data_IF_221115604104
#
_entry.id   IF_221115604104
#
_cell.length_a   1.000
_cell.length_b   1.000
_cell.length_c   1.000
_cell.angle_alpha   90.00
_cell.angle_beta   90.00
_cell.angle_gamma   90.00
#
_symmetry.space_group_name_H-M   'P 1'
#
loop_
_entity.id
_entity.type
_entity.pdbx_description
1 polymer ?
#
# COMPACT_ATOMS: atom_id res chain seq x y z
N UNK A 1 1.02 24.31 -56.70
CA UNK A 1 1.12 23.59 -55.88
C UNK A 1 2.03 22.59 -56.00
N UNK A 2 3.37 22.37 -55.68
CA UNK A 2 3.93 20.87 -56.35
C UNK A 2 3.50 19.88 -55.40
N UNK A 3 3.73 18.40 -55.51
CA UNK A 3 3.94 17.84 -54.97
C UNK A 3 4.92 16.97 -54.85
N UNK A 4 5.74 16.64 -53.84
CA UNK A 4 6.72 16.27 -53.87
C UNK A 4 7.58 16.47 -52.60
N UNK A 5 7.24 15.68 -51.17
CA UNK A 5 8.29 15.39 -50.47
C UNK A 5 7.98 14.01 -49.51
N UNK A 6 8.03 12.80 -49.67
CA UNK A 6 7.58 11.64 -49.07
C UNK A 6 9.17 11.49 -48.62
N UNK A 7 8.91 11.62 -47.09
CA UNK A 7 10.18 11.58 -46.23
C UNK A 7 10.95 10.13 -46.14
N UNK A 8 12.37 10.34 -46.19
CA UNK A 8 13.28 9.68 -46.31
C UNK A 8 13.25 8.77 -44.60
N UNK A 9 13.37 7.47 -44.78
CA UNK A 9 12.70 7.19 -43.63
C UNK A 9 14.15 7.17 -42.28
N UNK A 10 14.47 7.30 -41.33
CA UNK A 10 14.82 7.64 -40.18
C UNK A 10 16.20 6.30 -40.22
N UNK A 11 17.33 6.58 -40.48
CA UNK A 11 18.57 5.69 -40.27
C UNK A 11 18.36 4.57 -39.01
N UNK A 12 18.14 3.19 -39.22
CA UNK A 12 18.04 2.44 -38.62
C UNK A 12 18.52 2.57 -37.38
N UNK A 13 18.46 2.34 -36.49
CA UNK A 13 17.89 2.32 -34.85
C UNK A 13 19.89 1.36 -34.69
N UNK A 14 21.08 1.27 -34.43
CA UNK A 14 21.75 0.91 -34.48
C UNK A 14 21.30 -0.66 -33.88
N UNK A 15 21.62 -2.15 -34.57
CA UNK A 15 21.61 -3.66 -33.51
C UNK A 15 22.18 -3.30 -32.25
N UNK A 16 21.01 -3.44 -31.69
CA UNK A 16 21.38 -3.69 -29.80
C UNK A 16 22.66 -5.12 -29.79
N UNK A 17 23.44 -4.51 -29.02
CA UNK A 17 25.43 -5.76 -29.16
C UNK A 17 24.06 -6.96 -28.61
N UNK A 18 25.18 -8.01 -29.13
CA UNK A 18 24.99 -9.24 -28.78
C UNK A 18 25.23 -10.04 -27.45
N UNK A 19 23.92 -10.12 -26.79
CA UNK A 19 24.16 -10.31 -24.92
C UNK A 19 25.48 -11.11 -25.20
N UNK A 20 26.28 -10.97 -23.99
CA UNK A 20 27.10 -11.43 -23.90
C UNK A 20 27.18 -12.99 -23.33
N UNK A 21 26.57 -13.88 -24.26
CA UNK A 21 26.68 -15.43 -23.28
C UNK A 21 27.34 -15.45 -22.24
N UNK A 22 26.58 -16.17 -20.94
CA UNK A 22 27.05 -15.72 -19.68
C UNK A 22 27.72 -17.16 -19.24
N UNK A 23 28.51 -16.60 -19.65
CA UNK A 23 29.81 -17.45 -18.95
C UNK A 23 29.20 -18.47 -17.37
N UNK A 24 28.88 -19.63 -17.50
CA UNK A 24 28.69 -20.40 -16.83
C UNK A 24 30.08 -20.85 -16.10
N UNK A 25 30.39 -20.62 -14.37
CA UNK A 25 31.54 -21.32 -14.19
C UNK A 25 31.84 -22.42 -13.93
N UNK A 26 32.78 -23.42 -13.74
CA UNK A 26 32.89 -24.58 -13.70
C UNK A 26 32.17 -25.12 -11.80
N UNK A 27 32.21 -26.23 -12.07
CA UNK A 27 31.01 -26.64 -10.85
C UNK A 27 32.00 -26.36 -9.52
N UNK A 28 33.28 -26.27 -9.51
CA UNK A 28 34.23 -26.66 -8.49
C UNK A 28 33.98 -24.57 -7.91
N UNK A 29 33.89 -23.99 -8.32
CA UNK A 29 33.36 -22.56 -8.55
C UNK A 29 31.96 -22.20 -8.27
N UNK A 30 30.94 -23.17 -8.23
CA UNK A 30 29.54 -22.67 -8.36
C UNK A 30 29.12 -23.18 -6.61
N UNK A 31 28.28 -22.13 -6.27
CA UNK A 31 27.37 -21.78 -5.35
C UNK A 31 26.63 -23.30 -5.12
N UNK A 32 27.24 -23.77 -4.09
CA UNK A 32 26.31 -24.89 -3.20
C UNK A 32 24.79 -24.57 -2.79
N UNK A 33 24.26 -23.59 -3.12
CA UNK A 33 23.00 -23.19 -2.50
C UNK A 33 22.19 -24.42 -3.66
N UNK A 34 20.67 -25.52 -3.08
CA UNK A 34 20.21 -25.56 -4.41
C UNK A 34 18.79 -25.22 -3.96
N UNK A 35 18.47 -24.53 -5.37
CA UNK A 35 17.25 -24.12 -5.31
C UNK A 35 16.46 -25.21 -4.94
N UNK A 36 15.16 -24.36 -4.46
CA UNK A 36 14.16 -24.81 -4.13
C UNK A 36 13.01 -24.97 -5.74
N UNK A 37 13.13 -25.09 -6.47
CA UNK A 37 12.39 -24.87 -7.71
C UNK A 37 11.82 -26.64 -8.50
N UNK A 38 11.68 -27.51 -7.35
CA UNK A 38 11.49 -29.03 -7.57
C UNK A 38 12.52 -29.82 -8.21
N UNK A 39 13.64 -29.46 -8.81
CA UNK A 39 14.37 -30.12 -9.80
C UNK A 39 16.14 -30.05 -9.45
N UNK A 40 16.13 -29.81 -8.28
CA UNK A 40 17.53 -29.89 -7.39
C UNK A 40 18.44 -29.00 -7.66
N UNK A 41 18.23 -28.29 -8.76
CA UNK A 41 19.48 -27.13 -9.83
C UNK A 41 20.21 -26.65 -8.68
N UNK A 42 21.55 -26.49 -8.77
CA UNK A 42 22.32 -25.57 -8.03
C UNK A 42 22.45 -24.17 -8.45
N UNK A 43 22.54 -23.44 -7.86
CA UNK A 43 23.34 -22.00 -8.12
C UNK A 43 24.07 -21.54 -8.90
N UNK A 44 23.90 -21.34 -10.53
CA UNK A 44 24.78 -21.08 -11.54
C UNK A 44 26.09 -19.76 -11.07
N UNK A 45 25.52 -18.96 -10.07
CA UNK A 45 26.72 -17.96 -9.43
C UNK A 45 27.91 -18.37 -8.70
N UNK A 46 29.15 -17.92 -8.89
CA UNK A 46 30.31 -18.12 -8.57
C UNK A 46 30.32 -18.10 -6.87
N UNK A 47 30.74 -18.70 -6.63
CA UNK A 47 30.91 -18.92 -4.70
C UNK A 47 31.74 -17.31 -4.35
N UNK A 48 31.35 -17.20 -3.31
CA UNK A 48 32.17 -16.20 -2.58
C UNK A 48 33.29 -16.39 -1.52
N UNK A 49 34.17 -15.48 -1.77
CA UNK A 49 35.22 -16.14 -0.72
C UNK A 49 34.78 -15.75 0.63
N UNK A 50 33.39 -15.14 1.11
CA UNK A 50 32.84 -14.32 2.15
C UNK A 50 31.85 -15.95 2.82
N UNK A 51 32.03 -16.41 1.98
CA UNK A 51 31.35 -17.75 2.92
C UNK A 51 32.09 -18.82 3.02
N UNK A 52 31.61 -18.95 4.07
CA UNK A 52 32.40 -20.33 5.11
C UNK A 52 31.87 -21.61 4.44
N UNK A 53 30.33 -21.22 3.57
CA UNK A 53 29.64 -22.58 3.12
C UNK A 53 29.40 -22.87 1.75
N UNK A 54 30.75 -22.17 1.26
CA UNK A 54 30.85 -22.14 -0.55
C UNK A 54 29.44 -21.31 -1.15
N UNK A 55 29.05 -20.75 -0.77
CA UNK A 55 27.82 -19.85 -1.38
C UNK A 55 28.03 -18.72 -2.08
N UNK A 56 27.16 -18.40 -2.84
CA UNK A 56 27.26 -17.32 -3.14
C UNK A 56 27.29 -15.95 -3.08
N UNK A 57 27.51 -14.99 -2.90
CA UNK A 57 27.62 -13.41 -2.06
C UNK A 57 25.76 -13.32 -1.68
N UNK A 58 25.15 -13.10 -3.09
CA UNK A 58 23.25 -13.42 -2.73
C UNK A 58 23.38 -14.19 -1.86
N UNK A 59 23.31 -15.13 -1.80
CA UNK A 59 22.98 -16.77 -0.80
C UNK A 59 23.63 -16.01 0.14
N UNK A 60 24.56 -16.38 0.56
CA UNK A 60 25.44 -15.60 1.55
C UNK A 60 24.74 -14.96 2.62
N UNK A 61 24.49 -13.69 1.69
CA UNK A 61 23.77 -12.55 2.70
C UNK A 61 21.92 -13.03 2.93
N UNK A 62 21.08 -13.80 1.96
CA UNK A 62 20.13 -13.83 2.64
C UNK A 62 20.45 -14.75 3.84
N UNK A 63 21.24 -15.88 3.56
CA UNK A 63 21.07 -17.00 4.39
C UNK A 63 21.30 -16.25 5.79
N UNK A 64 22.67 -15.09 5.99
CA UNK A 64 23.18 -14.35 7.48
C UNK A 64 21.87 -13.78 7.68
N UNK A 65 21.34 -12.94 6.51
CA UNK A 65 19.98 -12.58 7.24
C UNK A 65 19.10 -12.99 8.06
N UNK A 66 18.77 -14.52 7.50
CA UNK A 66 17.79 -15.37 7.68
C UNK A 66 18.22 -15.37 9.24
N UNK A 67 19.19 -16.05 9.44
CA UNK A 67 20.19 -16.34 11.02
C UNK A 67 19.82 -15.28 11.48
N UNK A 68 20.49 -13.87 11.62
CA UNK A 68 20.15 -12.67 12.35
C UNK A 68 18.36 -12.67 12.60
N UNK A 69 17.70 -12.98 12.15
CA UNK A 69 16.60 -12.89 12.08
C UNK A 69 15.71 -14.09 13.09
N UNK A 70 16.61 -15.26 13.13
CA UNK A 70 16.15 -15.84 13.65
C UNK A 70 16.51 -15.84 14.88
N UNK A 71 17.96 -15.68 15.04
CA UNK A 71 18.49 -14.94 16.69
C UNK A 71 17.99 -14.02 17.27
N UNK A 72 17.39 -13.00 16.37
CA UNK A 72 16.67 -11.89 17.08
C UNK A 72 14.92 -12.50 17.81
N UNK A 73 14.30 -13.52 16.77
CA UNK A 73 13.30 -14.23 17.49
C UNK A 73 13.65 -14.67 18.49
N UNK A 74 14.80 -15.80 18.55
CA UNK A 74 14.70 -16.13 19.70
C UNK A 74 15.62 -15.46 21.02
N UNK A 75 16.43 -14.44 21.09
CA UNK A 75 16.31 -13.67 21.45
C UNK A 75 15.56 -12.27 22.49
N UNK A 76 14.78 -12.12 21.38
CA UNK A 76 13.06 -11.45 21.89
C UNK A 76 12.32 -12.46 22.73
N UNK A 77 12.14 -14.02 22.13
CA UNK A 77 11.43 -14.91 23.20
C UNK A 77 12.00 -14.80 24.27
N UNK A 78 13.11 -15.27 24.73
CA UNK A 78 14.45 -15.40 25.76
C UNK A 78 13.79 -14.10 26.91
N UNK A 79 14.30 -12.66 26.39
CA UNK A 79 14.07 -11.41 26.87
C UNK A 79 12.59 -11.41 27.56
N UNK A 80 11.26 -11.29 26.74
CA UNK A 80 10.03 -11.23 27.24
C UNK A 80 9.75 -12.12 27.58
N UNK A 81 9.80 -13.20 27.81
CA UNK A 81 9.75 -14.30 28.78
C UNK A 81 10.14 -14.28 30.15
N UNK A 82 11.47 -13.58 30.48
CA UNK A 82 12.06 -13.70 31.56
C UNK A 82 11.74 -12.06 31.99
N UNK A 83 11.31 -10.76 31.23
CA UNK A 83 11.94 -9.60 31.62
C UNK A 83 10.43 -8.60 31.21
N UNK A 84 9.16 -9.44 30.65
CA UNK A 84 8.11 -8.54 30.12
C UNK A 84 7.13 -8.09 31.18
N UNK A 85 7.20 -8.66 32.56
CA UNK A 85 6.59 -8.09 33.32
C UNK A 85 7.03 -6.63 34.03
N UNK A 86 8.43 -6.80 34.29
CA UNK A 86 8.97 -5.61 34.49
C UNK A 86 9.21 -4.45 33.59
N UNK A 87 9.64 -4.95 32.36
CA UNK A 87 9.18 -4.33 30.82
C UNK A 87 8.14 -3.09 30.56
N UNK A 88 7.04 -4.15 31.12
CA UNK A 88 5.12 -3.27 30.89
C UNK A 88 5.23 -2.87 32.65
N UNK A 89 5.71 -3.11 33.34
CA UNK A 89 5.60 -2.17 34.72
C UNK A 89 6.34 -0.92 34.50
N UNK A 90 7.62 -1.09 34.24
CA UNK A 90 8.51 0.19 33.61
C UNK A 90 7.85 1.01 32.57
N UNK A 91 7.55 0.45 31.52
CA UNK A 91 6.32 1.45 30.58
C UNK A 91 5.05 1.91 30.92
N UNK A 92 4.83 0.49 31.86
CA UNK A 92 3.28 1.26 32.22
C UNK A 92 3.25 2.34 33.42
N UNK A 93 4.38 2.59 34.03
CA UNK A 93 4.45 3.69 34.78
C UNK A 93 4.76 4.73 33.69
N UNK A 94 5.38 4.48 32.96
CA UNK A 94 5.91 6.03 32.02
C UNK A 94 4.74 6.65 31.05
N UNK A 95 3.54 5.36 30.74
CA UNK A 95 2.81 5.37 29.84
C UNK A 95 1.14 5.57 30.85
N UNK A 96 1.22 6.20 31.83
CA UNK A 96 0.30 6.88 32.57
C UNK A 96 -1.11 7.37 32.08
N UNK A 97 -2.08 6.78 31.67
CA UNK A 97 -2.96 7.53 30.93
C UNK A 97 -3.48 6.87 29.15
N UNK A 98 -2.17 6.23 28.82
CA UNK A 98 -2.44 5.60 27.71
C UNK A 98 -3.44 4.47 28.10
N UNK A 99 -3.87 4.49 26.58
CA UNK A 99 -5.37 2.76 26.57
C UNK A 99 -4.33 1.37 26.49
N UNK A 100 -5.01 0.55 27.19
CA UNK A 100 -4.06 -0.96 27.38
C UNK A 100 -4.11 -1.22 26.21
N UNK A 101 -4.01 -1.23 24.68
CA UNK A 101 -3.38 -1.64 23.84
C UNK A 101 -2.73 -0.98 23.49
N UNK A 102 -2.37 0.17 23.58
CA UNK A 102 -1.11 1.24 23.29
C UNK A 102 -0.37 1.00 24.06
N UNK A 103 -0.15 0.35 25.53
CA UNK A 103 0.57 0.05 26.66
C UNK A 103 1.74 -1.21 25.63
N UNK A 104 1.04 -2.38 25.38
CA UNK A 104 1.26 -3.10 24.36
C UNK A 104 1.79 -3.30 23.52
N UNK A 105 1.88 -2.42 22.17
CA UNK A 105 2.46 -1.87 21.38
C UNK A 105 3.89 -1.30 21.56
N UNK A 106 3.67 -0.15 22.75
CA UNK A 106 5.11 0.47 23.21
C UNK A 106 5.88 -0.54 23.92
N UNK A 107 5.40 -1.46 24.31
CA UNK A 107 6.13 -2.77 25.06
C UNK A 107 7.30 -3.87 23.72
N UNK A 108 6.05 -3.94 22.56
CA UNK A 108 6.48 -4.60 21.46
C UNK A 108 7.98 -3.92 20.74
N UNK A 109 7.39 -2.52 20.76
CA UNK A 109 8.88 -1.55 19.75
C UNK A 109 9.68 -1.79 20.75
N UNK A 110 9.90 -1.31 22.65
CA UNK A 110 11.03 -1.71 23.61
C UNK A 110 11.66 -2.67 23.00
N UNK A 111 10.86 -3.85 23.20
CA UNK A 111 11.42 -5.27 23.17
C UNK A 111 12.37 -5.61 22.13
N UNK A 112 11.69 -5.00 20.66
CA UNK A 112 12.69 -5.29 19.76
C UNK A 112 13.34 -4.39 19.06
N UNK A 113 14.04 -3.50 19.87
CA UNK A 113 14.76 -2.31 19.80
C UNK A 113 16.31 -2.80 20.82
N UNK A 114 15.69 -3.49 22.38
CA UNK A 114 16.63 -4.15 22.75
C UNK A 114 17.17 -5.06 22.13
N UNK A 115 16.48 -6.10 21.57
CA UNK A 115 16.89 -7.32 20.89
C UNK A 115 17.66 -6.68 20.04
N UNK A 116 17.30 -5.65 19.24
CA UNK A 116 18.17 -5.57 17.76
C UNK A 116 19.51 -4.97 17.90
N UNK A 117 19.98 -4.17 19.46
CA UNK A 117 21.36 -4.02 19.79
C UNK A 117 22.10 -4.96 20.46
N UNK A 118 21.23 -6.08 21.40
CA UNK A 118 21.75 -7.15 21.71
C UNK A 118 22.21 -8.01 20.08
N UNK A 119 21.74 -8.52 19.39
CA UNK A 119 21.78 -9.14 18.06
C UNK A 119 23.09 -8.81 17.18
N UNK A 120 22.44 -6.97 16.73
CA UNK A 120 23.46 -6.70 15.47
C UNK A 120 24.84 -5.82 15.82
N UNK A 121 24.38 -5.22 17.40
CA UNK A 121 25.75 -4.81 17.97
C UNK A 121 26.47 -5.37 19.29
N UNK A 122 25.74 -6.52 19.11
CA UNK A 122 26.91 -8.17 20.32
C UNK A 122 26.60 -7.51 21.77
N UNK A 123 25.72 -6.12 22.13
CA UNK A 123 25.68 -5.37 23.23
C UNK A 123 25.06 -6.48 24.34
N UNK A 124 25.98 -6.39 25.40
CA UNK A 124 25.27 -7.27 26.70
C UNK A 124 23.64 -6.33 26.90
N UNK A 125 22.84 -7.49 27.14
CA UNK A 125 21.47 -6.92 27.28
C UNK A 125 21.20 -5.54 28.57
N UNK A 126 21.84 -5.50 29.47
CA UNK A 126 21.78 -4.44 30.46
C UNK A 126 22.46 -3.46 30.11
N UNK A 127 23.35 -3.11 28.98
CA UNK A 127 23.44 -2.19 28.09
C UNK A 127 22.56 -2.10 27.24
N UNK A 128 22.21 -2.83 26.42
CA UNK A 128 21.33 -2.37 25.71
C UNK A 128 19.43 -1.60 26.28
N UNK A 129 19.18 -2.57 27.25
CA UNK A 129 18.47 -1.95 27.97
C UNK A 129 18.58 -0.86 28.58
N UNK A 130 19.31 0.11 28.89
CA UNK A 130 19.89 1.06 29.82
C UNK A 130 19.91 1.94 28.02
N UNK A 131 20.49 1.57 27.15
CA UNK A 131 20.51 2.64 25.88
C UNK A 131 19.08 3.23 25.07
N UNK A 132 18.33 2.22 25.22
CA UNK A 132 17.08 2.55 25.01
C UNK A 132 15.93 3.11 25.68
N UNK A 133 15.85 3.05 26.70
CA UNK A 133 15.13 3.51 28.25
C UNK A 133 14.69 4.43 27.50
N UNK A 134 15.72 5.81 27.71
CA UNK A 134 15.48 7.44 27.35
C UNK A 134 14.87 7.19 26.06
N UNK A 135 14.80 6.85 24.68
CA UNK A 135 14.17 6.37 23.63
C UNK A 135 12.64 6.49 23.60
N UNK A 136 12.67 5.07 24.45
CA UNK A 136 11.24 4.99 24.28
C UNK A 136 10.46 5.89 25.39
N UNK A 137 11.17 6.22 26.55
CA UNK A 137 10.16 7.18 27.15
C UNK A 137 9.69 8.29 26.34
N UNK A 138 10.61 8.95 25.80
CA UNK A 138 10.47 10.41 24.76
C UNK A 138 9.43 9.64 23.75
N UNK A 139 9.25 8.60 23.54
CA UNK A 139 8.56 8.29 22.69
C UNK A 139 7.01 8.48 23.46
N UNK A 140 7.03 7.64 24.44
CA UNK A 140 5.77 7.51 25.57
C UNK A 140 5.83 8.63 25.54
N UNK A 141 5.88 10.08 26.08
CA UNK A 141 5.88 11.74 26.27
C UNK A 141 5.06 11.72 24.96
N UNK A 142 5.67 11.74 24.04
CA UNK A 142 5.01 12.16 22.25
C UNK A 142 3.70 11.78 22.10
N UNK A 143 3.25 10.36 22.54
CA UNK A 143 2.34 9.35 22.52
C UNK A 143 0.92 10.12 23.40
N UNK A 144 1.39 10.55 24.45
CA UNK A 144 0.44 10.85 25.59
C UNK A 144 0.41 12.33 25.66
N UNK A 145 1.14 13.21 24.88
CA UNK A 145 1.17 14.48 24.39
C UNK A 145 -0.31 14.42 23.32
N UNK A 146 0.10 13.40 22.41
CA UNK A 146 -0.77 13.42 20.91
C UNK A 146 -2.23 12.88 21.45
N UNK A 147 -2.54 12.01 22.89
CA UNK A 147 -3.28 11.07 23.22
C UNK A 147 -3.99 12.87 23.77
N UNK A 148 -3.53 13.33 24.47
CA UNK A 148 -4.07 14.83 25.81
C UNK A 148 -4.37 15.38 25.02
N UNK A 149 -3.79 16.01 23.43
CA UNK A 149 -4.24 17.22 22.39
C UNK A 149 -5.74 16.49 21.99
N UNK A 150 -5.63 14.86 21.64
CA UNK A 150 -7.03 14.36 21.30
C UNK A 150 -8.13 14.33 21.96
N UNK A 151 -7.62 14.09 23.39
CA UNK A 151 -8.42 14.10 24.78
C UNK A 151 -8.76 15.34 24.87
N UNK A 152 -8.27 16.40 25.14
CA UNK A 152 -8.73 17.68 25.20
C UNK A 152 -10.23 17.93 23.77
N UNK A 153 -11.26 17.90 25.04
CA UNK A 153 -12.60 17.71 24.04
C UNK A 153 -12.70 18.49 22.90
N UNK A 154 -12.09 18.05 21.91
CA UNK A 154 -12.82 18.69 20.48
C UNK A 154 -14.44 19.27 20.56
N UNK A 155 -14.15 20.79 21.30
CA UNK A 155 -15.41 21.39 21.13
C UNK A 155 -15.90 21.77 20.24
N UNK A 156 -15.78 21.51 18.39
CA UNK A 156 -16.20 21.50 17.15
C UNK A 156 -17.18 20.30 17.44
N UNK A 157 -18.43 20.65 16.97
CA UNK A 157 -19.44 19.66 16.45
C UNK A 157 -19.52 18.84 15.81
N UNK A 158 -20.16 17.60 16.48
CA UNK A 158 -19.68 16.07 15.91
C UNK A 158 -19.94 15.88 14.07
N UNK A 159 -20.56 16.77 13.83
CA UNK A 159 -21.07 17.17 11.71
C UNK A 159 -18.83 17.48 11.39
N UNK A 160 -18.77 18.65 12.44
CA UNK A 160 -17.76 19.59 11.70
C UNK A 160 -16.30 18.71 11.79
N UNK A 161 -16.73 17.65 13.31
CA UNK A 161 -15.51 16.88 13.23
C UNK A 161 -15.36 16.12 12.08
N UNK A 162 -16.42 14.75 11.86
CA UNK A 162 -16.54 14.11 10.83
C UNK A 162 -16.05 15.07 9.42
N UNK A 163 -16.39 16.26 9.45
CA UNK A 163 -16.03 16.63 7.98
C UNK A 163 -14.31 17.20 8.17
N UNK A 164 -14.25 16.97 9.26
CA UNK A 164 -12.56 18.09 9.04
C UNK A 164 -11.89 16.99 9.40
N UNK A 165 -12.02 15.48 9.11
CA UNK A 165 -11.16 14.40 9.26
C UNK A 165 -10.66 14.07 7.81
N UNK A 166 -9.46 14.51 7.59
CA UNK A 166 -8.96 14.08 6.88
C UNK A 166 -8.66 12.68 5.79
N UNK A 167 -8.86 11.74 7.24
CA UNK A 167 -9.10 10.38 6.53
C UNK A 167 -10.49 10.14 6.19
N UNK A 168 -11.63 10.54 6.39
CA UNK A 168 -13.19 10.29 6.31
C UNK A 168 -13.16 9.80 4.69
N UNK A 169 -13.46 8.50 4.60
CA UNK A 169 -13.91 8.14 3.26
C UNK A 169 -14.93 8.55 2.57
N UNK A 170 -15.93 9.12 3.12
CA UNK A 170 -16.84 9.71 3.24
C UNK A 170 -16.75 11.08 3.02
N UNK A 171 -16.15 12.10 2.28
CA UNK A 171 -16.05 12.90 1.55
C UNK A 171 -17.22 12.84 0.37
N UNK A 172 -17.88 13.73 0.25
CA UNK A 172 -18.93 13.93 -0.91
C UNK A 172 -17.82 13.77 -2.27
N UNK A 173 -17.26 14.49 -2.44
CA UNK A 173 -15.85 14.16 -3.72
C UNK A 173 -15.27 13.27 -3.84
N UNK A 174 -14.99 12.42 -2.73
CA UNK A 174 -14.16 10.92 -3.03
C UNK A 174 -15.37 10.00 -3.45
N UNK A 175 -16.77 10.32 -2.61
CA UNK A 175 -17.78 9.72 -3.17
C UNK A 175 -18.01 9.95 -4.64
N UNK A 176 -18.18 11.12 -5.09
CA UNK A 176 -18.83 11.41 -6.41
C UNK A 176 -17.87 10.71 -7.46
N UNK A 177 -16.47 10.62 -7.44
CA UNK A 177 -15.66 10.22 -8.10
C UNK A 177 -16.13 8.35 -8.32
N UNK A 178 -16.18 8.28 -7.38
CA UNK A 178 -16.51 6.42 -7.13
C UNK A 178 -17.77 6.42 -7.94
N UNK A 179 -18.62 6.74 -7.22
CA UNK A 179 -20.03 6.97 -8.05
C UNK A 179 -19.52 6.61 -9.78
N UNK A 180 -19.11 7.92 -10.60
CA UNK A 180 -18.49 7.74 -11.66
C UNK A 180 -17.78 6.91 -12.27
N UNK A 181 -17.21 6.17 -11.48
CA UNK A 181 -15.80 4.69 -12.17
C UNK A 181 -17.21 3.95 -11.83
N UNK A 182 -18.13 3.63 -10.94
CA UNK A 182 -19.04 2.96 -10.51
C UNK A 182 -20.08 2.49 -11.62
N UNK A 183 -20.35 3.76 -12.21
CA UNK A 183 -21.72 3.87 -13.26
C UNK A 183 -20.76 3.17 -14.27
N UNK A 184 -19.89 3.29 -15.00
CA UNK A 184 -19.08 2.93 -16.15
C UNK A 184 -18.90 1.60 -15.92
N UNK A 185 -18.53 0.81 -14.88
CA UNK A 185 -18.74 -0.31 -14.95
C UNK A 185 -19.78 -1.22 -14.73
N UNK A 186 -21.06 -0.59 -14.06
CA UNK A 186 -22.24 -0.85 -13.98
C UNK A 186 -22.84 -1.23 -15.66
N UNK A 187 -22.58 -0.29 -16.43
CA UNK A 187 -22.89 -0.54 -17.78
C UNK A 187 -22.65 -1.40 -18.54
N UNK A 188 -21.48 -1.96 -18.42
CA UNK A 188 -20.68 -3.39 -18.68
C UNK A 188 -21.92 -4.68 -18.05
N UNK A 189 -22.21 -5.28 -19.36
CA UNK A 189 -23.21 -6.72 -18.90
C UNK A 189 -22.66 -7.53 -18.91
N UNK A 190 -22.23 -8.17 -17.73
CA UNK A 190 -21.66 -10.01 -17.71
C UNK A 190 -22.04 -10.48 -17.97
N UNK A 191 -22.01 -12.02 -18.49
CA UNK A 191 -22.61 -13.16 -19.31
C UNK A 191 -23.49 -13.42 -17.89
N UNK A 192 -24.34 -14.61 -18.59
CA UNK A 192 -25.27 -15.01 -17.24
C UNK A 192 -24.61 -16.18 -17.16
N UNK A 193 -24.82 -16.55 -15.69
CA UNK A 193 -23.85 -17.88 -15.14
C UNK A 193 -22.77 -17.60 -14.88
N UNK A 194 -21.89 -16.34 -14.91
CA UNK A 194 -21.04 -16.22 -14.53
C UNK A 194 -20.69 -16.21 -12.82
N UNK A 195 -19.41 -17.22 -12.84
CA UNK A 195 -19.16 -17.76 -11.38
C UNK A 195 -17.83 -16.78 -10.63
N UNK A 196 -18.13 -15.54 -10.70
CA UNK A 196 -16.95 -14.20 -10.48
C UNK A 196 -16.01 -14.83 -9.19
N UNK A 197 -16.85 -15.02 -8.27
CA UNK A 197 -15.64 -15.45 -7.10
C UNK A 197 -14.53 -17.13 -7.60
N UNK A 198 -15.40 -17.69 -7.60
CA UNK A 198 -14.61 -19.20 -8.00
C UNK A 198 -13.51 -18.98 -9.20
N UNK A 199 -14.13 -17.91 -10.10
CA UNK A 199 -13.00 -17.86 -11.32
C UNK A 199 -11.78 -16.97 -10.52
N UNK A 200 -11.94 -15.85 -10.18
CA UNK A 200 -11.06 -15.32 -9.19
C UNK A 200 -10.02 -15.80 -8.29
N UNK A 201 -10.65 -16.67 -7.69
CA UNK A 201 -9.77 -17.72 -7.10
C UNK A 201 -9.48 -18.41 -7.47
N UNK A 202 -9.54 -19.17 -8.52
CA UNK A 202 -8.41 -20.03 -9.63
C UNK A 202 -7.71 -19.18 -10.06
N UNK A 203 -7.78 -18.17 -10.68
CA UNK A 203 -6.80 -17.32 -11.12
C UNK A 203 -6.04 -16.98 -10.44
N UNK A 204 -6.35 -16.62 -9.23
CA UNK A 204 -5.15 -16.15 -7.95
C UNK A 204 -4.30 -17.23 -7.61
N UNK A 205 -4.71 -18.13 -7.55
CA UNK A 205 -4.11 -19.40 -7.18
C UNK A 205 -2.87 -19.61 -8.17
N UNK A 206 -3.32 -19.67 -9.25
CA UNK A 206 -2.39 -19.71 -10.47
C UNK A 206 -1.14 -18.49 -10.04
N UNK A 207 -1.72 -17.44 -10.04
CA UNK A 207 -0.41 -16.54 -9.85
C UNK A 207 0.11 -16.80 -9.03
N UNK A 208 -0.41 -16.81 -7.70
CA UNK A 208 0.43 -16.73 -6.37
C UNK A 208 1.05 -18.09 -6.02
N UNK A 209 1.29 -19.25 -6.48
CA UNK A 209 1.47 -20.71 -6.37
C UNK A 209 2.84 -20.57 -5.58
N UNK A 210 2.58 -19.99 -4.00
CA UNK A 210 4.22 -20.09 -2.89
C UNK A 210 3.10 -20.99 -1.75
N UNK A 211 3.78 -22.27 -2.02
CA UNK A 211 3.43 -23.27 -0.89
C UNK A 211 3.56 -22.51 0.13
N UNK A 212 2.29 -22.08 0.95
CA UNK A 212 2.36 -22.07 2.22
C UNK A 212 2.18 -20.12 2.35
N UNK A 213 2.16 -19.85 1.24
CA UNK A 213 2.04 -18.19 0.98
C UNK A 213 0.93 -17.66 -0.05
N UNK A 214 0.21 -18.66 -0.26
CA UNK A 214 -1.16 -18.68 -1.33
C UNK A 214 -1.77 -16.92 -0.86
N UNK A 215 -2.52 -16.39 -1.91
CA UNK A 215 -3.72 -15.86 -1.45
C UNK A 215 -4.32 -15.81 -0.06
N UNK A 216 -4.42 -15.04 0.64
CA UNK A 216 -4.59 -15.02 2.28
C UNK A 216 -6.52 -15.44 2.48
N UNK A 217 -6.90 -16.81 2.75
CA UNK A 217 -8.09 -17.07 2.66
C UNK A 217 -8.94 -16.17 3.24
N UNK A 218 -8.55 -14.93 4.46
CA UNK A 218 -9.09 -13.92 4.70
C UNK A 218 -10.08 -12.81 3.55
N UNK A 219 -8.86 -12.68 2.50
CA UNK A 219 -9.53 -11.58 1.93
C UNK A 219 -10.61 -12.61 1.03
N UNK A 220 -10.47 -13.79 0.75
CA UNK A 220 -11.75 -14.73 0.14
C UNK A 220 -12.71 -14.43 1.01
N UNK A 221 -12.78 -14.89 2.30
CA UNK A 221 -13.88 -14.77 3.21
C UNK A 221 -14.65 -13.36 2.97
N UNK A 222 -13.75 -12.59 3.66
CA UNK A 222 -14.42 -10.94 3.14
C UNK A 222 -14.97 -10.96 1.80
N UNK A 223 -14.40 -11.10 0.54
CA UNK A 223 -15.10 -10.74 -0.25
C UNK A 223 -16.14 -11.46 -0.55
N UNK A 224 -16.37 -12.38 -0.59
CA UNK A 224 -17.49 -13.67 -0.16
C UNK A 224 -18.52 -12.94 0.20
N UNK A 225 -18.23 -12.59 1.45
CA UNK A 225 -19.41 -11.70 2.50
C UNK A 225 -20.15 -10.63 2.47
N UNK A 226 -19.09 -9.93 1.17
CA UNK A 226 -19.59 -8.85 0.49
C UNK A 226 -20.34 -9.58 -0.73
N UNK A 227 -19.77 -10.09 -1.62
CA UNK A 227 -20.93 -10.40 -2.69
C UNK A 227 -22.01 -11.19 -2.19
N UNK A 228 -21.88 -11.79 -0.74
CA UNK A 228 -23.37 -12.52 -0.51
C UNK A 228 -24.22 -11.33 0.54
N UNK A 229 -23.95 -10.08 0.64
CA UNK A 229 -24.53 -8.75 1.15
C UNK A 229 -25.14 -8.25 0.60
N UNK A 230 -26.83 -8.25 0.45
CA UNK A 230 -27.72 -7.98 0.04
C UNK A 230 -27.94 -6.42 -0.36
N UNK A 231 -27.42 -5.58 0.51
CA UNK A 231 -27.48 -4.23 0.56
C UNK A 231 -26.14 -3.53 0.79
N UNK A 232 -25.61 -2.71 0.00
CA UNK A 232 -24.98 -1.79 0.21
C UNK A 232 -25.37 -0.22 0.97
N UNK A 233 -25.57 0.25 -0.26
CA UNK A 233 -26.58 1.84 -0.84
C UNK A 233 -28.43 2.00 -0.47
N UNK A 234 -28.79 1.01 -0.57
CA UNK A 234 -30.18 0.43 -0.76
C UNK A 234 -30.53 -0.76 -0.04
N UNK A 235 -31.89 -1.50 0.56
CA UNK A 235 -31.68 -2.61 0.37
C UNK A 235 -31.87 -3.00 -0.66
N UNK A 236 -31.48 -4.12 -1.25
CA UNK A 236 -31.62 -5.46 -2.18
C UNK A 236 -30.83 -5.06 -3.21
N UNK A 237 -29.56 -3.91 -3.24
CA UNK A 237 -29.34 -3.60 -4.82
C UNK A 237 -28.06 -4.36 -4.71
N UNK A 238 -27.34 -5.34 -4.24
CA UNK A 238 -26.53 -6.37 -4.04
C UNK A 238 -25.06 -5.71 -4.93
N UNK A 239 -24.91 -4.54 -4.65
CA UNK A 239 -24.15 -3.18 -5.46
C UNK A 239 -23.20 -4.04 -5.41
N UNK A 240 -21.90 -4.56 -4.46
CA UNK A 240 -20.35 -5.56 -4.39
C UNK A 240 -20.41 -6.25 -5.62
N UNK A 241 -21.71 -7.13 -5.44
CA UNK A 241 -21.64 -8.13 -6.45
C UNK A 241 -21.57 -7.69 -7.87
N UNK A 242 -22.71 -6.93 -8.00
CA UNK A 242 -23.01 -6.59 -9.73
C UNK A 242 -21.40 -5.47 -9.94
N UNK A 243 -20.95 -4.75 -8.75
CA UNK A 243 -19.64 -4.01 -9.45
C UNK A 243 -18.61 -5.11 -9.48
N UNK A 244 -18.46 -6.20 -8.84
CA UNK A 244 -17.38 -6.75 -9.01
C UNK A 244 -17.93 -8.08 -10.41
N UNK A 245 -18.67 -8.52 -10.35
CA UNK A 245 -19.04 -9.09 -11.45
C UNK A 245 -18.48 -8.16 -12.93
N UNK A 246 -19.26 -6.99 -12.82
CA UNK A 246 -18.95 -6.33 -14.01
C UNK A 246 -17.39 -5.99 -14.32
N UNK A 247 -16.61 -5.89 -13.17
CA UNK A 247 -15.05 -5.58 -12.94
C UNK A 247 -14.60 -6.91 -13.75
N UNK A 248 -14.72 -7.89 -13.33
CA UNK A 248 -13.94 -9.08 -13.17
C UNK A 248 -14.50 -9.75 -15.29
N UNK A 249 -15.54 -9.41 -15.56
CA UNK A 249 -16.18 -9.73 -17.15
C UNK A 249 -14.97 -8.52 -17.83
N UNK A 250 -15.09 -7.56 -17.20
CA UNK A 250 -14.25 -6.37 -18.02
C UNK A 250 -12.63 -6.63 -18.01
N UNK A 251 -12.12 -7.57 -17.09
CA UNK A 251 -10.75 -7.98 -16.99
C UNK A 251 -10.49 -9.03 -18.01
N UNK A 252 -11.59 -9.65 -18.09
CA UNK A 252 -11.66 -10.59 -18.73
C UNK A 252 -11.45 -10.65 -20.76
N UNK A 253 -12.24 -9.40 -20.98
CA UNK A 253 -12.27 -8.82 -22.46
C UNK A 253 -10.94 -8.23 -23.00
N UNK A 254 -9.66 -8.05 -21.59
CA UNK A 254 -8.85 -7.37 -22.11
C UNK A 254 -7.66 -8.49 -23.02
N UNK A 255 -7.64 -8.08 -24.40
CA UNK A 255 -7.19 -9.41 -25.06
C UNK A 255 -5.19 -9.51 -24.76
N UNK A 256 -5.20 -8.14 -24.44
CA UNK A 256 -3.16 -8.95 -23.86
C UNK A 256 -3.29 -8.93 -22.66
N UNK A 257 -2.47 -10.19 -23.08
CA UNK A 257 -2.32 -11.44 -21.52
C UNK A 257 -1.95 -10.90 -20.59
N UNK A 258 -0.40 -9.67 -21.11
CA UNK A 258 0.32 -8.96 -19.97
C UNK A 258 -0.61 -8.53 -19.08
N UNK A 259 -1.06 -7.70 -20.03
CA UNK A 259 -2.08 -6.34 -18.91
C UNK A 259 -3.05 -6.78 -18.10
N UNK A 260 -4.18 -8.21 -18.94
CA UNK A 260 -5.10 -8.71 -17.65
C UNK A 260 -4.28 -9.80 -16.95
N UNK A 261 -2.75 -10.03 -17.12
CA UNK A 261 -2.47 -10.40 -16.06
C UNK A 261 -2.20 -9.59 -14.79
N UNK A 262 -1.40 -8.08 -15.13
CA UNK A 262 -1.36 -6.88 -14.16
C UNK A 262 -2.50 -6.71 -13.40
N UNK A 263 -3.87 -6.74 -14.44
CA UNK A 263 -5.58 -6.33 -13.53
C UNK A 263 -5.59 -7.28 -12.45
N UNK A 264 -5.21 -8.77 -12.80
CA UNK A 264 -6.06 -9.83 -11.69
C UNK A 264 -4.83 -9.60 -10.34
N UNK A 265 -4.05 -9.15 -10.83
CA UNK A 265 -2.80 -9.32 -9.16
C UNK A 265 -3.08 -7.39 -8.84
N UNK A 266 -3.63 -6.25 -9.59
CA UNK A 266 -4.14 -5.12 -8.84
C UNK A 266 -5.72 -5.71 -8.20
N UNK A 267 -6.20 -6.30 -8.83
CA UNK A 267 -7.77 -6.52 -8.61
C UNK A 267 -7.45 -7.15 -6.75
N UNK A 268 -6.27 -7.98 -6.52
CA UNK A 268 -6.23 -8.79 -5.67
C UNK A 268 -5.49 -7.74 -4.16
N UNK A 269 -4.34 -6.71 -5.10
CA UNK A 269 -3.98 -5.86 -4.00
C UNK A 269 -5.17 -4.75 -3.39
N UNK A 270 -6.38 -4.51 -4.04
CA UNK A 270 -6.79 -3.68 -3.72
C UNK A 270 -8.49 -4.66 -3.05
N UNK A 271 -8.40 -5.94 -3.13
CA UNK A 271 -9.27 -6.11 -2.37
C UNK A 271 -8.40 -6.93 -1.14
N UNK A 272 -7.40 -6.73 -1.07
CA UNK A 272 -6.42 -7.07 0.40
C UNK A 272 -6.61 -5.75 1.22
N UNK A 273 -6.58 -4.47 0.42
CA UNK A 273 -5.97 -3.37 0.80
C UNK A 273 -7.69 -2.76 1.47
N UNK A 274 -8.75 -3.43 1.15
CA UNK A 274 -10.10 -2.92 1.11
C UNK A 274 -10.31 -4.14 2.53
N UNK A 275 -9.45 -5.14 3.02
CA UNK A 275 -10.23 -5.95 4.03
C UNK A 275 -10.29 -5.24 5.50
N UNK A 276 -11.56 -5.45 5.76
CA UNK A 276 -12.37 -4.94 7.08
C UNK A 276 -12.65 -3.00 6.69
N UNK A 277 -12.98 -3.01 5.44
CA UNK A 277 -13.49 -2.10 5.36
C UNK A 277 -15.25 -2.25 5.40
N UNK A 278 -15.44 -0.90 5.42
CA UNK A 278 -17.28 -0.89 4.97
C UNK A 278 -17.53 -1.63 3.13
N UNK A 279 -18.47 -1.58 2.94
CA UNK A 279 -18.91 -2.05 1.49
C UNK A 279 -18.60 -0.86 0.65
N UNK A 280 -18.99 0.35 1.32
CA UNK A 280 -18.39 1.55 0.32
C UNK A 280 -17.10 1.86 -0.11
N UNK A 281 -15.85 1.13 0.82
CA UNK A 281 -15.10 0.98 0.96
C UNK A 281 -14.09 0.42 -0.22
N UNK A 282 -14.89 -1.36 -0.04
CA UNK A 282 -14.89 -1.67 -1.12
C UNK A 282 -15.31 -1.76 -2.53
N UNK A 283 -16.19 -0.98 -2.29
CA UNK A 283 -16.28 -0.80 -3.91
C UNK A 283 -15.58 0.26 -4.30
N UNK A 284 -15.55 1.03 -3.92
CA UNK A 284 -14.46 2.33 -3.78
C UNK A 284 -12.82 1.63 -4.63
N UNK A 285 -12.41 0.93 -3.59
CA UNK A 285 -10.95 -0.31 -3.84
C UNK A 285 -11.01 -0.84 -5.22
N UNK A 286 -12.08 -1.42 -5.42
CA UNK A 286 -12.88 -2.10 -6.94
C UNK A 286 -12.82 -1.07 -7.87
N UNK A 287 -12.86 -0.11 -7.69
CA UNK A 287 -13.56 1.31 -9.31
C UNK A 287 -11.92 1.25 -9.36
N UNK A 288 -10.92 1.59 -8.29
CA UNK A 288 -9.49 1.88 -8.37
C UNK A 288 -8.97 0.70 -9.16
N UNK A 289 -9.27 -0.18 -9.61
CA UNK A 289 -8.67 -1.65 -10.10
C UNK A 289 -8.16 -1.33 -11.92
N UNK A 290 -8.73 -0.65 -12.53
CA UNK A 290 -8.75 -0.11 -14.41
C UNK A 290 -7.49 1.19 -14.27
N UNK A 291 -7.71 1.82 -12.97
CA UNK A 291 -6.94 3.65 -13.13
C UNK A 291 -5.61 3.29 -13.33
N UNK A 292 -5.11 3.80 -14.64
CA UNK A 292 -3.78 3.62 -15.35
C UNK A 292 -4.37 2.70 -16.46
N UNK A 293 -5.31 1.80 -16.42
CA UNK A 293 -5.20 0.90 -17.65
C UNK A 293 -6.36 1.30 -18.52
N UNK A 294 -7.07 2.11 -18.38
CA UNK A 294 -8.72 2.37 -19.28
C UNK A 294 -8.67 4.00 -18.41
N UNK A 295 -8.53 4.55 -19.97
CA UNK A 295 -8.52 6.51 -19.35
C UNK A 295 -9.86 6.79 -19.02
N UNK A 296 -11.02 6.09 -18.95
CA UNK A 296 -12.37 6.28 -18.99
C UNK A 296 -12.19 6.82 -17.30
N UNK A 297 -11.47 5.43 -16.15
CA UNK A 297 -11.55 5.22 -15.20
C UNK A 297 -10.53 6.32 -14.47
N UNK A 298 -10.94 7.04 -13.66
CA UNK A 298 -9.99 8.57 -13.35
C UNK A 298 -9.24 8.02 -11.85
N UNK A 299 -8.05 8.29 -11.15
CA UNK A 299 -7.60 8.02 -9.95
C UNK A 299 -8.35 8.58 -8.74
N UNK A 300 -8.67 8.02 -7.84
CA UNK A 300 -9.70 9.09 -6.97
C UNK A 300 -8.20 9.79 -6.18
N UNK A 301 -8.54 11.06 -6.33
CA UNK A 301 -7.86 12.04 -6.15
C UNK A 301 -7.99 12.99 -4.96
N UNK A 302 -7.47 12.99 -3.75
CA UNK A 302 -8.08 13.87 -2.72
C UNK A 302 -8.36 15.35 -3.12
N UNK A 303 -9.54 16.03 -3.21
CA UNK A 303 -9.29 17.40 -3.05
C UNK A 303 -8.84 18.43 -2.76
N UNK A 304 -8.16 17.97 -1.86
CA UNK A 304 -6.66 19.00 -1.09
C UNK A 304 -5.84 18.63 -1.90
N UNK A 305 -5.53 17.86 -2.46
CA UNK A 305 -4.04 17.33 -3.15
C UNK A 305 -3.99 18.17 -4.59
N UNK A 306 -5.23 18.19 -5.27
CA UNK A 306 -5.88 18.08 -6.39
C UNK A 306 -5.42 20.11 -6.26
N UNK A 307 -6.42 20.70 -5.15
CA UNK A 307 -5.95 22.10 -4.84
C UNK A 307 -4.60 22.56 -4.41
N UNK A 308 -3.99 21.71 -3.68
CA UNK A 308 -2.56 22.06 -3.53
C UNK A 308 -1.70 22.52 -4.56
N UNK A 309 -1.50 21.52 -5.37
CA UNK A 309 -1.07 20.92 -6.96
C UNK A 309 -1.81 22.54 -8.10
N UNK A 310 -2.68 22.37 -7.76
CA UNK A 310 -2.85 23.42 -9.14
C UNK A 310 -3.28 25.09 -8.54
N UNK A 311 -3.22 25.16 -7.25
CA UNK A 311 -2.90 26.82 -5.94
C UNK A 311 -1.38 27.10 -6.20
N UNK A 312 -0.38 25.90 -6.32
CA UNK A 312 1.30 25.84 -6.54
C UNK A 312 1.35 26.58 -8.18
N UNK A 313 0.49 25.98 -8.93
CA UNK A 313 1.11 26.86 -10.50
C UNK A 313 0.06 27.87 -10.62
N UNK A 314 -1.28 28.46 -9.69
CA UNK A 314 -1.67 29.82 -9.97
C UNK A 314 -0.44 30.94 -9.18
N UNK A 315 0.15 30.78 -7.95
CA UNK A 315 0.68 31.23 -7.26
C UNK A 315 1.67 31.79 -8.02
N UNK A 316 2.08 31.12 -9.12
CA UNK A 316 3.08 31.59 -10.20
C UNK A 316 2.79 32.15 -11.09
N UNK A 317 1.83 32.96 -11.16
CA UNK A 317 1.19 34.54 -12.60
C UNK A 317 0.86 35.41 -11.52
N UNK A 318 1.81 36.53 -12.45
CA UNK A 318 2.89 37.23 -12.38
C UNK A 318 1.53 38.38 -11.68
N UNK A 319 0.71 38.11 -12.81
CA UNK A 319 -1.10 39.01 -11.73
C UNK A 319 -1.47 38.37 -11.12
N UNK A 320 -1.56 39.57 -9.97
CA UNK A 320 -2.48 39.35 -8.32
C UNK A 320 -3.70 38.98 -8.83
N UNK A 321 -4.17 40.09 -9.72
CA UNK A 321 -6.03 39.82 -10.63
C UNK A 321 -6.42 38.70 -10.47
N UNK A 322 -5.83 38.10 -11.99
CA UNK A 322 -5.21 36.81 -12.61
C UNK A 322 -5.67 35.48 -11.85
N UNK A 323 -4.35 35.79 -10.78
CA UNK A 323 -4.21 34.81 -9.72
C UNK A 323 -5.58 34.43 -8.99
N UNK A 324 -5.91 35.49 -8.62
CA UNK A 324 -7.53 35.53 -7.62
C UNK A 324 -8.99 34.99 -8.56
N UNK A 325 -8.64 35.31 -9.81
CA UNK A 325 -9.52 35.08 -10.81
C UNK A 325 -10.00 33.39 -10.55
N UNK A 326 -8.47 33.06 -11.08
CA UNK A 326 -8.20 31.62 -11.50
C UNK A 326 -8.45 30.94 -9.95
N UNK A 327 -7.81 31.19 -9.04
CA UNK A 327 -8.09 30.63 -7.68
C UNK A 327 -9.83 30.62 -7.50
N UNK A 328 -10.43 31.51 -8.24
CA UNK A 328 -11.83 31.34 -7.25
C UNK A 328 -12.66 30.45 -8.53
N UNK A 329 -12.58 30.35 -9.53
CA UNK A 329 -12.81 29.70 -10.99
C UNK A 329 -12.32 28.08 -10.20
N UNK A 330 -11.23 27.77 -9.52
CA UNK A 330 -10.83 26.76 -8.83
C UNK A 330 -11.71 25.97 -7.73
N UNK A 331 -12.15 26.78 -6.95
CA UNK A 331 -12.78 26.62 -5.66
C UNK A 331 -14.59 26.33 -6.41
N UNK A 332 -15.35 27.15 -7.40
CA UNK A 332 -16.35 26.78 -7.65
C UNK A 332 -15.97 25.64 -8.61
N UNK A 333 -15.06 25.52 -9.31
CA UNK A 333 -14.95 23.80 -9.91
C UNK A 333 -14.89 22.86 -9.34
N UNK A 334 -14.18 22.76 -7.97
CA UNK A 334 -14.14 21.66 -7.12
C UNK A 334 -15.20 21.63 -5.84
N UNK A 335 -16.19 22.74 -6.23
CA UNK A 335 -17.03 23.09 -4.76
C UNK A 335 -16.93 23.52 -3.58
N UNK A 336 -15.47 23.50 -3.60
CA UNK A 336 -14.76 24.25 -1.97
C UNK A 336 -15.83 25.14 -1.53
N UNK A 337 -16.38 24.40 0.45
CA UNK A 337 -17.26 25.64 0.85
C UNK A 337 -16.36 27.23 0.95
N UNK A 338 -17.46 27.99 1.02
CA UNK A 338 -16.81 29.44 1.08
C UNK A 338 -15.53 29.67 2.10
N UNK A 339 -15.98 28.87 3.12
CA UNK A 339 -15.25 29.28 4.42
C UNK A 339 -13.81 28.72 4.50
N UNK A 340 -13.76 27.50 3.63
CA UNK A 340 -12.51 26.64 3.09
C UNK A 340 -11.78 27.68 2.24
N UNK A 341 -12.67 28.22 1.35
CA UNK A 341 -11.67 29.06 0.37
C UNK A 341 -11.17 29.76 1.03
N UNK A 342 -11.21 30.75 1.61
CA UNK A 342 -10.86 32.09 2.08
C UNK A 342 -9.62 31.75 2.65
N UNK A 343 -8.95 30.61 3.04
CA UNK A 343 -7.66 30.30 3.80
C UNK A 343 -6.81 30.62 1.78
N UNK A 344 -6.67 29.87 1.07
CA UNK A 344 -6.59 29.30 -0.17
C UNK A 344 -6.36 30.91 -1.02
N UNK A 345 -7.53 31.59 -0.89
CA UNK A 345 -7.74 32.75 -1.95
C UNK A 345 -6.79 33.94 -1.36
N UNK A 346 -6.34 34.09 0.44
CA UNK A 346 -5.66 34.76 0.48
C UNK A 346 -4.30 34.44 0.36
N UNK A 347 -3.94 33.29 0.50
CA UNK A 347 -2.88 33.15 0.32
C UNK A 347 -1.98 33.38 -0.98
N UNK A 348 -2.96 33.32 -1.88
CA UNK A 348 -2.51 33.86 -3.55
C UNK A 348 -2.64 35.17 -3.59
N UNK A 349 -3.39 36.20 -2.57
CA UNK A 349 -3.47 37.41 -2.32
C UNK A 349 -2.10 38.23 -2.58
N UNK A 350 -1.25 37.40 -0.99
CA UNK A 350 -0.23 37.85 -0.94
C UNK A 350 1.05 37.75 -2.16
#
# INVERSE_FOLDING_TARGET
MTPETYGVPPAGAPEAPPRRARVIPDDEHRCTYIKFNGLGARCSTRKSPQSDRNECLAHYRLRTHRERQAARHETFRAVWTAHWEAIVHQLTAAAEGAQEFQRMNVAHMYARAVVWRMVDHGEEEAVAIVAIVPQMLALIARINEGIQRRGAADTRPELQRISADTQNTHDRNVRKQTDENVKLLLEISPPAGQKTIPEIREVWTRIYRVPGRGVDDRVYADMQKWYDTAQCYAPNDWMYRKVLDALWYRITLVEDKKIRHELHKRLQQECAEAFAMCCEGHIGRLSNVLVGFDDSFKPQVPVGLILQNKMAIISQIESVEERLKQAKELMAELKVPDDQAVAWIEAVGE
#
